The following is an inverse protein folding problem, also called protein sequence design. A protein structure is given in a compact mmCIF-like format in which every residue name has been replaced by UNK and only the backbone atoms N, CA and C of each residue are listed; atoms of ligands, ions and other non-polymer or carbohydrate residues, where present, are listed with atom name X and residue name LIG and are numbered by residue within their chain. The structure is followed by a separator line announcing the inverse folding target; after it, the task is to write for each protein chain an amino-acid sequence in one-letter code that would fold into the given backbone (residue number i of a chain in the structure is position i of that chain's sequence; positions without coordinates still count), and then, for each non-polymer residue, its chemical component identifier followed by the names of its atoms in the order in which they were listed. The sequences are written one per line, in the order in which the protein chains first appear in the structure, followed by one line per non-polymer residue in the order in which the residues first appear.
data_IF_515760124166
#
_entry.id   IF_515760124166
#
_cell.length_a   1.000
_cell.length_b   1.000
_cell.length_c   1.000
_cell.angle_alpha   90.00
_cell.angle_beta   90.00
_cell.angle_gamma   90.00
#
_symmetry.space_group_name_H-M   'P 1'
#
loop_
_entity.id
_entity.type
_entity.pdbx_description
1 polymer ?
#
# COMPACT_ATOMS: atom_id res chain seq x y z
N UNK A 1 17.19 6.80 4.81
CA UNK A 1 15.88 6.87 3.67
C UNK A 1 15.08 5.67 3.99
N UNK A 2 13.86 6.02 4.24
CA UNK A 2 12.70 4.77 4.09
C UNK A 2 12.48 4.55 2.41
N UNK A 3 11.98 2.90 2.42
CA UNK A 3 11.37 2.67 1.10
C UNK A 3 10.06 2.84 1.12
N UNK A 4 9.62 2.87 0.14
CA UNK A 4 7.72 2.92 0.53
C UNK A 4 7.45 2.10 -0.86
N UNK A 5 5.98 1.75 -0.67
CA UNK A 5 5.45 0.61 -1.56
C UNK A 5 3.95 1.22 -1.90
N UNK A 6 3.74 1.29 -2.32
CA UNK A 6 2.15 1.95 -2.85
C UNK A 6 1.40 0.81 -3.74
N UNK A 7 0.50 1.20 -3.69
CA UNK A 7 -0.56 0.34 -4.14
C UNK A 7 -2.13 1.07 -4.09
N UNK A 8 -2.75 1.28 -5.68
CA UNK A 8 -3.71 1.60 -5.93
C UNK A 8 -4.66 0.87 -5.77
N UNK A 9 -6.16 1.30 -5.68
CA UNK A 9 -7.87 0.46 -5.76
C UNK A 9 -8.25 1.96 -6.61
N UNK A 10 -9.07 1.12 -7.06
CA UNK A 10 -10.56 1.87 -7.99
C UNK A 10 -11.20 1.40 -7.52
N UNK A 11 -12.43 2.18 -6.63
CA UNK A 11 -13.81 2.03 -6.61
C UNK A 11 -13.52 0.41 -5.51
N UNK A 12 -12.56 0.18 -4.09
CA UNK A 12 -12.40 -0.45 -3.55
C UNK A 12 -11.73 0.38 -2.42
N UNK A 13 -11.80 -0.21 -1.39
CA UNK A 13 -11.43 0.30 0.25
C UNK A 13 -9.82 -0.06 0.13
N UNK A 14 -9.36 0.99 0.96
CA UNK A 14 -7.81 1.49 0.95
C UNK A 14 -7.11 -0.25 1.52
N UNK A 15 -8.44 -0.50 2.41
CA UNK A 15 -7.66 -2.01 2.77
C UNK A 15 -7.67 -3.47 2.15
N UNK A 16 -8.22 -3.15 0.91
CA UNK A 16 -7.61 -4.20 -0.32
C UNK A 16 -6.34 -3.98 -0.56
N UNK A 17 -6.15 -2.70 -0.95
CA UNK A 17 -4.63 -2.57 -1.54
C UNK A 17 -3.49 -2.92 -0.57
N UNK A 18 -4.02 -2.74 0.64
CA UNK A 18 -2.45 -3.62 2.47
C UNK A 18 -2.60 -5.13 1.83
N UNK A 19 -3.92 -5.65 1.87
CA UNK A 19 -4.12 -7.15 1.30
C UNK A 19 -3.40 -7.46 -0.08
N UNK A 20 -3.44 -7.02 -0.91
CA UNK A 20 -3.07 -7.09 -1.83
C UNK A 20 -1.69 -6.84 -1.39
N UNK A 21 -0.86 -6.26 -1.39
CA UNK A 21 0.43 -6.52 -0.98
C UNK A 21 1.54 -7.50 -0.30
N UNK A 22 0.47 -7.83 1.12
CA UNK A 22 0.88 -8.86 1.95
C UNK A 22 0.56 -9.89 1.13
N UNK A 23 -0.35 -10.20 0.03
CA UNK A 23 -0.89 -11.31 -0.20
C UNK A 23 0.09 -11.69 -2.00
N UNK A 24 0.57 -10.76 -2.45
CA UNK A 24 1.22 -10.49 -3.31
C UNK A 24 3.06 -10.62 -3.19
N UNK A 25 3.22 -10.68 -1.81
CA UNK A 25 4.59 -10.58 -1.00
C UNK A 25 5.62 -9.51 -1.86
N UNK A 26 5.01 -8.48 -2.26
CA UNK A 26 5.65 -7.03 -2.95
C UNK A 26 6.76 -6.71 -1.68
N UNK A 27 6.66 -6.72 -0.49
CA UNK A 27 7.31 -6.42 0.56
C UNK A 27 8.50 -7.58 0.36
N UNK A 28 8.15 -8.63 0.41
CA UNK A 28 9.23 -9.53 0.98
C UNK A 28 10.67 -9.60 0.06
N UNK A 29 11.28 -9.07 -1.08
CA UNK A 29 12.32 -9.07 -1.38
C UNK A 29 13.31 -7.59 -0.69
N UNK A 30 12.17 -6.75 0.73
CA UNK A 30 12.93 -5.89 1.21
C UNK A 30 13.27 -6.45 2.49
N UNK A 31 12.27 -7.73 3.15
CA UNK A 31 12.56 -8.20 4.36
C UNK A 31 13.87 -8.22 5.30
N UNK A 32 15.18 -8.65 4.46
CA UNK A 32 16.53 -8.85 4.99
C UNK A 32 16.88 -6.98 5.32
N UNK A 33 16.21 -5.99 4.97
CA UNK A 33 16.62 -4.16 4.61
C UNK A 33 16.76 -3.89 6.78
N UNK A 34 17.18 -3.40 6.70
CA UNK A 34 17.36 -2.82 7.90
C UNK A 34 16.46 -1.21 8.16
N UNK A 35 16.42 -0.88 6.91
CA UNK A 35 15.48 0.49 6.34
C UNK A 35 14.04 0.54 6.44
N UNK A 36 13.12 0.93 7.65
CA UNK A 36 11.95 0.98 7.88
C UNK A 36 11.01 0.66 6.07
N UNK A 37 10.07 0.04 6.15
CA UNK A 37 9.23 0.12 4.68
C UNK A 37 7.83 0.65 5.18
N UNK A 38 7.46 1.23 4.21
CA UNK A 38 6.15 1.58 4.44
C UNK A 38 5.23 1.13 3.42
N UNK A 39 3.77 0.98 3.61
CA UNK A 39 2.63 0.82 2.96
C UNK A 39 1.74 1.44 2.64
N UNK A 40 1.36 1.93 1.80
CA UNK A 40 0.40 3.25 1.39
C UNK A 40 -0.34 2.83 0.36
N UNK A 41 -1.35 2.68 0.88
CA UNK A 41 -2.79 2.41 -0.06
C UNK A 41 -3.58 3.32 -0.56
N UNK A 42 -3.74 3.72 -1.45
CA UNK A 42 -4.53 5.02 -2.63
C UNK A 42 -5.77 3.77 -2.80
N UNK A 43 -7.13 4.87 -2.72
CA UNK A 43 -8.24 4.43 -2.70
C UNK A 43 -9.09 5.47 -4.16
N UNK A 44 -9.60 5.80 -5.11
CA UNK A 44 -10.03 6.48 -6.34
C UNK A 44 -11.45 5.84 -6.45
N UNK A 45 -12.11 6.89 -6.45
CA UNK A 45 -13.30 6.80 -7.17
C UNK A 45 -13.57 7.09 -8.80
N UNK A 46 -13.97 5.77 -9.89
CA UNK A 46 -13.49 6.18 -10.64
C UNK A 46 -15.14 7.19 -11.45
N UNK A 47 -16.00 7.52 -11.20
CA UNK A 47 -17.15 7.61 -11.16
C UNK A 47 -16.64 9.76 -11.11
N UNK A 48 -16.22 10.06 -10.03
CA UNK A 48 -15.94 11.48 -9.28
C UNK A 48 -14.42 11.87 -9.79
N UNK A 49 -13.60 10.96 -9.94
CA UNK A 49 -12.32 11.17 -10.00
C UNK A 49 -11.77 11.46 -9.07
N UNK A 50 -11.81 11.65 -7.62
CA UNK A 50 -11.24 11.86 -6.97
C UNK A 50 -10.47 10.53 -5.74
N UNK A 51 -10.07 10.74 -5.17
CA UNK A 51 -9.10 10.47 -3.90
C UNK A 51 -10.00 10.01 -2.84
N UNK A 52 -10.80 8.93 -2.65
CA UNK A 52 -12.03 8.77 -1.60
C UNK A 52 -10.87 8.09 -0.07
N UNK A 53 -9.62 7.67 -0.32
CA UNK A 53 -9.12 7.27 0.68
C UNK A 53 -7.45 7.31 0.62
N UNK A 54 -6.94 7.73 1.87
CA UNK A 54 -5.34 6.83 1.05
C UNK A 54 -5.18 6.43 3.12
N UNK A 55 -4.05 5.46 3.05
CA UNK A 55 -3.79 5.08 4.38
C UNK A 55 -2.34 4.42 4.40
N UNK A 56 -1.57 4.90 5.54
CA UNK A 56 0.22 4.50 5.72
C UNK A 56 -0.21 3.70 6.56
N UNK A 57 1.04 2.79 6.29
CA UNK A 57 1.37 1.81 7.55
C UNK A 57 2.89 1.25 7.57
N UNK A 58 3.28 0.92 8.31
CA UNK A 58 4.23 0.18 8.59
C UNK A 58 4.46 -1.29 8.44
N UNK A 59 5.52 -1.75 8.01
CA UNK A 59 5.34 -3.12 7.28
C UNK A 59 6.42 -4.05 8.19
N UNK A 60 5.90 -4.63 9.02
CA UNK A 60 6.25 -5.19 10.00
C UNK A 60 6.73 -6.64 9.47
N UNK A 61 8.15 -6.34 9.54
CA UNK A 61 8.80 -7.88 9.30
C UNK A 61 8.67 -9.23 10.59
#
# INVERSE_FOLDING_TARGET
MFLHLFELKVDEPVDKAFAQIRERGYADPFRARTRPIWLIGLSFDSKTRHLLDFAAEPFKQ
#
